data_IF_265647919875
#
_entry.id   IF_265647919875
#
_cell.length_a   1.000
_cell.length_b   1.000
_cell.length_c   1.000
_cell.angle_alpha   90.00
_cell.angle_beta   90.00
_cell.angle_gamma   90.00
#
_symmetry.space_group_name_H-M   'P 1'
#
loop_
_entity.id
_entity.type
_entity.pdbx_description
1 polymer ?
#
# COMPACT_ATOMS: atom_id res chain seq x y z
N UNK A 1 -43.11 66.67 24.20
CA UNK A 1 -43.67 67.06 22.59
C UNK A 1 -43.23 65.84 21.96
N UNK A 2 -43.53 64.51 21.58
CA UNK A 2 -43.03 63.82 20.72
C UNK A 2 -42.74 64.34 19.23
N UNK A 3 -41.56 63.29 18.81
CA UNK A 3 -41.55 62.55 17.57
C UNK A 3 -40.35 62.08 17.05
N UNK A 4 -39.82 60.39 17.33
CA UNK A 4 -39.90 59.91 16.47
C UNK A 4 -39.00 59.59 15.25
N UNK A 5 -38.23 58.17 15.45
CA UNK A 5 -37.91 57.96 14.43
C UNK A 5 -36.26 57.32 13.88
N UNK A 6 -35.43 56.34 13.63
CA UNK A 6 -34.74 55.84 12.83
C UNK A 6 -33.09 56.36 12.56
N UNK A 7 -32.56 54.99 12.21
CA UNK A 7 -31.89 53.59 12.14
C UNK A 7 -30.69 53.73 12.05
N UNK A 8 -30.00 52.43 11.64
CA UNK A 8 -28.79 51.98 11.42
C UNK A 8 -27.77 51.75 13.10
N UNK A 9 -27.84 50.63 12.95
CA UNK A 9 -26.56 50.13 13.86
C UNK A 9 -26.13 49.34 12.26
N UNK A 10 -24.93 49.52 12.03
CA UNK A 10 -23.83 49.15 11.71
C UNK A 10 -22.83 48.15 12.63
N UNK A 11 -23.91 47.57 13.26
CA UNK A 11 -22.62 46.60 14.07
C UNK A 11 -22.04 45.58 13.08
N UNK A 12 -20.99 45.48 12.83
CA UNK A 12 -20.03 44.55 11.63
C UNK A 12 -19.79 43.42 12.33
N UNK A 13 -20.05 42.07 10.93
CA UNK A 13 -19.10 41.11 10.96
C UNK A 13 -18.42 40.64 12.62
N UNK A 14 -19.46 39.00 12.91
CA UNK A 14 -19.34 37.65 13.45
C UNK A 14 -19.03 36.78 12.62
N UNK A 15 -18.67 37.07 11.26
CA UNK A 15 -18.83 35.29 10.58
C UNK A 15 -17.53 34.74 11.57
N UNK A 16 -18.23 34.18 12.16
CA UNK A 16 -17.49 32.58 13.31
C UNK A 16 -17.06 31.88 12.31
N UNK A 17 -15.63 31.91 12.14
CA UNK A 17 -15.09 31.04 11.02
C UNK A 17 -15.19 29.99 11.40
N UNK A 18 -16.12 28.61 10.60
CA UNK A 18 -16.16 27.36 10.27
C UNK A 18 -15.14 27.12 9.87
N UNK A 19 -14.00 26.78 10.49
CA UNK A 19 -12.89 25.84 10.53
C UNK A 19 -13.53 24.97 9.82
N UNK A 20 -13.01 24.75 8.25
CA UNK A 20 -13.45 23.57 7.53
C UNK A 20 -12.18 22.52 8.07
N UNK A 21 -12.23 22.01 8.94
CA UNK A 21 -10.69 21.41 9.33
C UNK A 21 -11.02 19.97 7.63
N UNK A 22 -10.29 20.21 7.02
CA UNK A 22 -9.83 19.31 5.90
C UNK A 22 -9.23 18.11 6.68
N UNK A 23 -10.08 16.84 6.61
CA UNK A 23 -9.65 16.24 7.58
C UNK A 23 -8.43 15.32 5.94
N UNK A 24 -7.29 15.00 7.14
CA UNK A 24 -6.10 14.77 6.39
C UNK A 24 -6.51 13.29 5.74
N UNK A 25 -7.15 13.17 4.23
CA UNK A 25 -7.10 11.72 3.87
C UNK A 25 -5.96 11.20 3.39
N UNK A 26 -5.48 10.44 4.27
CA UNK A 26 -4.40 9.42 3.60
C UNK A 26 -4.58 8.85 2.60
N UNK A 27 -3.50 9.30 1.52
CA UNK A 27 -3.09 8.89 0.67
C UNK A 27 -3.13 7.21 0.85
N UNK A 28 -3.93 6.34 -0.09
CA UNK A 28 -3.94 4.97 -0.29
C UNK A 28 -2.16 4.48 -0.58
N UNK A 29 -1.86 3.05 0.02
CA UNK A 29 -0.51 3.01 -0.44
C UNK A 29 -0.47 2.46 -2.23
N UNK A 30 0.41 2.93 -2.80
CA UNK A 30 0.83 2.45 -4.03
C UNK A 30 0.95 0.86 -3.83
N UNK A 31 0.59 0.49 -5.02
CA UNK A 31 -0.04 -0.80 -4.82
C UNK A 31 0.69 -2.11 -6.27
N UNK A 32 1.20 -2.31 -6.46
CA UNK A 32 2.18 -3.56 -8.11
C UNK A 32 2.29 -4.60 -7.62
N UNK A 33 1.88 -5.39 -8.81
CA UNK A 33 2.02 -6.73 -8.87
C UNK A 33 2.93 -7.85 -10.27
N UNK A 34 3.08 -8.96 -9.88
CA UNK A 34 3.24 -9.43 -11.38
C UNK A 34 3.04 -10.90 -10.53
N UNK A 35 3.17 -11.61 -12.09
CA UNK A 35 3.11 -13.40 -12.03
C UNK A 35 3.60 -13.67 -13.00
N UNK A 36 4.04 -15.02 -12.87
CA UNK A 36 4.76 -15.59 -14.18
C UNK A 36 4.76 -17.34 -13.54
N UNK A 37 4.16 -17.96 -14.59
CA UNK A 37 4.30 -19.48 -14.66
C UNK A 37 5.85 -20.06 -14.51
N UNK A 38 5.75 -21.17 -13.82
CA UNK A 38 6.81 -21.72 -13.63
C UNK A 38 6.64 -23.56 -13.17
N UNK A 39 7.73 -23.97 -14.27
CA UNK A 39 7.79 -25.33 -13.98
C UNK A 39 8.56 -26.31 -12.33
N UNK A 40 7.80 -25.28 -11.49
CA UNK A 40 8.18 -26.09 -9.84
C UNK A 40 7.07 -26.53 -9.38
N UNK A 41 7.34 -26.81 -7.84
CA UNK A 41 6.58 -27.02 -7.10
C UNK A 41 5.96 -26.00 -6.52
N UNK A 42 4.81 -25.98 -5.57
CA UNK A 42 4.82 -25.13 -4.72
C UNK A 42 5.85 -24.56 -3.59
N UNK A 43 5.90 -25.74 -3.30
CA UNK A 43 7.22 -25.81 -2.24
C UNK A 43 8.47 -25.24 -2.62
N UNK A 44 9.04 -25.61 -3.79
CA UNK A 44 10.17 -24.91 -4.80
C UNK A 44 9.69 -23.76 -4.74
N UNK A 45 8.64 -23.37 -5.05
CA UNK A 45 8.25 -21.35 -5.46
C UNK A 45 8.32 -21.21 -4.15
N UNK A 46 7.20 -21.38 -2.55
CA UNK A 46 7.69 -20.33 -1.73
C UNK A 46 9.36 -20.71 -1.02
N UNK A 47 9.99 -21.38 -0.99
CA UNK A 47 11.11 -21.70 -0.56
C UNK A 47 12.43 -20.72 -1.70
N UNK A 48 11.92 -19.65 -3.22
CA UNK A 48 12.45 -19.21 -3.81
C UNK A 48 11.91 -17.65 -3.56
N UNK A 49 11.00 -17.90 -2.77
CA UNK A 49 9.80 -16.33 -2.66
C UNK A 49 10.64 -16.13 -0.94
N UNK A 50 10.94 -16.74 -0.43
CA UNK A 50 11.62 -16.63 0.76
C UNK A 50 13.56 -15.81 0.78
N UNK A 51 13.54 -16.43 -0.30
CA UNK A 51 15.31 -16.06 -0.41
C UNK A 51 15.15 -14.96 -1.25
N UNK A 52 14.51 -14.46 -2.29
CA UNK A 52 14.28 -13.14 -3.00
C UNK A 52 13.85 -12.06 -1.79
N UNK A 53 12.88 -12.37 -0.61
CA UNK A 53 12.28 -11.75 0.26
C UNK A 53 13.74 -11.42 1.45
N UNK A 54 14.48 -12.43 1.56
CA UNK A 54 15.77 -12.15 2.26
C UNK A 54 16.62 -11.44 1.50
N UNK A 55 16.64 -11.62 0.00
CA UNK A 55 18.05 -10.64 -0.50
C UNK A 55 17.66 -9.23 -0.90
N UNK A 56 16.27 -9.07 -0.65
CA UNK A 56 15.71 -7.36 -0.53
C UNK A 56 15.56 -6.86 1.06
N UNK A 57 16.20 -7.56 2.04
CA UNK A 57 16.42 -6.98 3.51
C UNK A 57 14.81 -7.34 3.56
N UNK A 58 13.96 -7.68 3.27
CA UNK A 58 12.64 -7.95 4.07
C UNK A 58 12.59 -9.22 5.22
N UNK A 59 11.93 -8.47 5.92
CA UNK A 59 11.77 -9.85 7.71
C UNK A 59 10.74 -10.42 7.02
N UNK A 60 10.52 -11.51 7.24
CA UNK A 60 9.24 -12.32 7.49
C UNK A 60 8.60 -12.04 8.13
N UNK A 61 7.48 -11.94 7.98
CA UNK A 61 6.27 -11.74 8.80
C UNK A 61 5.10 -12.26 8.54
N UNK A 62 4.84 -13.43 7.88
CA UNK A 62 4.07 -14.45 7.46
C UNK A 62 4.97 -15.57 6.32
N UNK A 63 4.00 -16.90 6.78
CA UNK A 63 4.48 -17.65 5.81
C UNK A 63 3.48 -19.14 6.01
N UNK A 64 2.87 -19.22 4.95
CA UNK A 64 1.98 -20.56 5.18
C UNK A 64 2.29 -21.34 3.77
N UNK A 65 1.40 -22.19 3.61
CA UNK A 65 1.91 -23.39 2.55
C UNK A 65 2.12 -22.96 1.55
N UNK A 66 1.43 -22.08 1.17
CA UNK A 66 1.81 -21.52 -0.52
C UNK A 66 1.99 -19.81 -0.49
N UNK A 67 2.28 -19.33 0.27
CA UNK A 67 2.52 -17.86 0.42
C UNK A 67 3.19 -17.40 1.69
N UNK A 68 4.25 -16.32 1.07
CA UNK A 68 5.38 -15.78 1.84
C UNK A 68 5.17 -14.11 2.07
N UNK A 69 5.42 -13.65 2.97
CA UNK A 69 5.19 -12.13 3.11
C UNK A 69 6.27 -11.72 3.99
N UNK A 70 6.79 -10.92 3.22
CA UNK A 70 8.07 -9.88 4.17
C UNK A 70 7.80 -8.55 4.51
N UNK A 71 8.00 -7.96 5.17
CA UNK A 71 7.97 -6.35 5.63
C UNK A 71 9.13 -5.93 5.65
N UNK A 72 9.52 -4.35 5.41
CA UNK A 72 10.46 -3.42 5.58
C UNK A 72 9.55 -2.04 6.06
N UNK A 73 10.29 -1.25 7.06
CA UNK A 73 9.66 0.02 7.33
C UNK A 73 8.75 0.74 6.59
N UNK A 74 8.43 1.10 5.17
CA UNK A 74 8.82 1.71 3.77
C UNK A 74 7.65 0.61 2.80
N UNK A 75 7.73 -0.68 3.24
CA UNK A 75 7.06 -1.49 2.29
C UNK A 75 6.62 -3.31 2.73
N UNK A 76 5.64 -3.32 1.80
CA UNK A 76 5.13 -5.04 2.48
C UNK A 76 5.19 -5.59 0.90
N UNK A 77 5.90 -6.88 1.00
CA UNK A 77 6.08 -7.78 -0.08
C UNK A 77 5.41 -9.20 0.39
N UNK A 78 4.60 -10.01 -0.86
CA UNK A 78 3.77 -10.98 -0.72
C UNK A 78 4.02 -11.76 -1.72
N UNK A 79 4.36 -12.75 -1.82
CA UNK A 79 4.15 -14.01 -2.71
C UNK A 79 3.37 -15.01 -2.68
N UNK A 80 2.30 -15.44 -3.62
CA UNK A 80 1.64 -16.48 -3.41
C UNK A 80 1.87 -17.69 -4.79
N UNK A 81 1.97 -18.41 -4.19
CA UNK A 81 2.34 -19.90 -5.03
C UNK A 81 1.43 -20.83 -5.72
N UNK A 82 0.35 -20.03 -6.45
CA UNK A 82 -0.80 -21.29 -6.79
C UNK A 82 -0.37 -22.41 -7.58
N UNK A 83 -1.20 -23.55 -6.78
CA UNK A 83 -0.99 -24.73 -8.13
C UNK A 83 -1.28 -24.56 -9.49
N UNK A 84 -1.25 -25.53 -10.35
CA UNK A 84 -1.59 -25.09 -11.79
C UNK A 84 -1.45 -26.90 -12.39
N UNK A 85 -1.84 -27.62 -13.17
CA UNK A 85 -1.65 -29.08 -13.86
C UNK A 85 -0.48 -28.69 -13.94
N UNK A 86 0.90 -29.55 -14.03
CA UNK A 86 1.98 -29.99 -14.47
C UNK A 86 2.92 -28.39 -13.91
N UNK A 87 2.45 -27.60 -13.21
CA UNK A 87 3.42 -26.13 -13.32
C UNK A 87 2.59 -25.31 -12.01
N UNK A 88 3.57 -24.33 -11.61
CA UNK A 88 2.91 -23.25 -10.42
C UNK A 88 3.11 -22.40 -11.13
N UNK A 89 2.23 -21.22 -10.59
CA UNK A 89 1.87 -19.68 -10.86
C UNK A 89 2.13 -18.94 -9.88
N UNK A 90 3.32 -18.32 -9.69
CA UNK A 90 3.34 -17.16 -8.49
C UNK A 90 2.86 -16.06 -8.89
N UNK A 91 2.50 -15.50 -8.23
CA UNK A 91 1.83 -13.63 -8.13
C UNK A 91 2.48 -13.00 -6.82
N UNK A 92 3.42 -12.07 -7.00
CA UNK A 92 3.99 -10.94 -6.20
C UNK A 92 2.82 -9.71 -5.96
N UNK A 93 2.81 -9.19 -4.82
CA UNK A 93 2.26 -8.05 -4.75
C UNK A 93 3.12 -7.44 -3.39
N UNK A 94 3.29 -6.14 -4.05
CA UNK A 94 4.64 -5.17 -3.41
C UNK A 94 3.33 -3.73 -2.95
N UNK A 95 3.31 -3.55 -1.69
CA UNK A 95 2.84 -1.88 -0.92
C UNK A 95 3.64 -0.97 -0.54
N UNK A 96 3.78 -0.12 -0.99
CA UNK A 96 4.36 1.09 0.00
C UNK A 96 4.07 2.06 -0.30
N UNK A 97 4.27 3.55 0.78
CA UNK A 97 3.72 4.66 0.59
C UNK A 97 3.91 5.76 -0.24
N UNK A 98 5.00 5.50 -0.77
CA UNK A 98 6.21 5.78 -2.09
C UNK A 98 5.65 4.90 -2.91
N UNK A 99 5.22 5.17 -4.39
CA UNK A 99 5.29 5.21 -5.45
C UNK A 99 6.10 4.38 -6.48
N UNK A 100 7.49 4.84 -6.05
CA UNK A 100 8.83 4.85 -6.37
C UNK A 100 9.65 3.44 -6.21
N UNK A 101 9.31 3.63 -5.00
CA UNK A 101 9.46 2.13 -3.99
C UNK A 101 9.21 1.01 -3.85
N UNK A 102 7.08 0.79 -4.80
CA UNK A 102 6.53 -0.05 -4.68
C UNK A 102 6.98 -0.69 -5.93
N UNK A 103 7.15 -0.06 -6.68
CA UNK A 103 7.56 -0.19 -8.49
C UNK A 103 8.89 -0.93 -8.27
N UNK A 104 10.14 0.08 -7.65
CA UNK A 104 11.89 -0.78 -7.59
C UNK A 104 11.68 -1.73 -6.78
N UNK A 105 10.72 -2.01 -5.44
CA UNK A 105 10.83 -3.45 -4.54
C UNK A 105 10.27 -4.69 -5.55
N UNK A 106 9.32 -4.49 -6.23
CA UNK A 106 8.70 -5.38 -7.65
C UNK A 106 9.70 -5.23 -8.43
N UNK A 107 10.27 -4.48 -8.97
CA UNK A 107 11.11 -4.92 -10.29
C UNK A 107 12.44 -6.01 -9.40
N UNK A 108 12.99 -5.51 -8.14
CA UNK A 108 13.79 -6.15 -7.61
C UNK A 108 13.67 -7.55 -6.98
N UNK A 109 12.30 -7.73 -6.77
CA UNK A 109 11.98 -8.94 -6.00
C UNK A 109 11.60 -9.59 -7.23
N UNK A 110 10.95 -9.48 -9.02
CA UNK A 110 11.39 -10.39 -9.51
C UNK A 110 12.09 -10.54 -10.13
N UNK A 111 13.43 -9.46 -10.15
CA UNK A 111 14.92 -10.50 -10.59
C UNK A 111 15.74 -10.85 -9.65
N UNK A 112 15.60 -11.42 -8.19
CA UNK A 112 15.90 -12.15 -6.84
C UNK A 112 15.28 -13.18 -7.20
N UNK A 113 13.84 -13.49 -7.34
CA UNK A 113 13.09 -14.76 -8.03
C UNK A 113 13.37 -15.30 -9.24
#
# INVERSE_FOLDING_TARGET
MKVVLQALGLGSLGLGSLAIATGAAAEPPAVYYSWRAMETSVTQCVNQARQALATEALIPVQADENSVAGQSDDATAVFICLESPGASTVLVIVSSQDETNALALREALKAAF
#
